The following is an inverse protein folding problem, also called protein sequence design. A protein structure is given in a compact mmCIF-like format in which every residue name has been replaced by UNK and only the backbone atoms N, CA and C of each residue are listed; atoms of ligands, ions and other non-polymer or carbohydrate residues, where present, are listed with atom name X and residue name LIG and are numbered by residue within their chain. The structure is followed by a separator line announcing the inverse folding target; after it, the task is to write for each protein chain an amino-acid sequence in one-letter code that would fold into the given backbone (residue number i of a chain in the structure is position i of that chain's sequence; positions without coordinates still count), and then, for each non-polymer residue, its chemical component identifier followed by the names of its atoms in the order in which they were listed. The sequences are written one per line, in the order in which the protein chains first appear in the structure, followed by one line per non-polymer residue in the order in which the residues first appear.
data_IF_632560499885
#
_entry.id   IF_632560499885
#
_cell.length_a   1.000
_cell.length_b   1.000
_cell.length_c   1.000
_cell.angle_alpha   90.00
_cell.angle_beta   90.00
_cell.angle_gamma   90.00
#
_symmetry.space_group_name_H-M   'P 1'
#
loop_
_entity.id
_entity.type
_entity.pdbx_description
1 polymer ?
#
# COMPACT_ATOMS: atom_id res chain seq x y z
N UNK A 1 2.95 12.52 -5.44
CA UNK A 1 1.16 12.75 -6.44
C UNK A 1 0.12 11.59 -5.88
N UNK A 2 -0.79 12.09 -5.25
CA UNK A 2 -1.76 11.70 -4.85
C UNK A 2 -2.62 10.30 -5.80
N UNK A 3 -3.14 9.65 -5.20
CA UNK A 3 -3.51 8.48 -6.07
C UNK A 3 -5.08 9.01 -6.98
N UNK A 4 -5.72 10.19 -5.97
CA UNK A 4 -6.45 11.07 -6.58
C UNK A 4 -6.23 11.73 -7.82
N UNK A 5 -4.84 12.24 -7.72
CA UNK A 5 -4.74 13.34 -9.16
C UNK A 5 -4.42 11.89 -10.74
N UNK A 6 -3.82 11.26 -10.00
CA UNK A 6 -3.28 10.18 -10.96
C UNK A 6 -5.05 9.41 -11.62
N UNK A 7 -6.42 9.31 -10.98
CA UNK A 7 -7.45 9.02 -11.15
C UNK A 7 -8.34 10.30 -12.14
N UNK A 8 -7.96 11.09 -11.91
CA UNK A 8 -8.33 12.45 -12.29
C UNK A 8 -7.64 12.57 -13.43
N UNK A 9 -6.37 12.46 -13.95
CA UNK A 9 -5.65 12.75 -15.17
C UNK A 9 -5.81 11.41 -16.10
N UNK A 10 -6.64 10.32 -15.29
CA UNK A 10 -6.85 9.16 -15.81
C UNK A 10 -8.42 9.36 -16.67
N UNK A 11 -9.36 10.06 -16.00
CA UNK A 11 -10.42 10.53 -16.34
C UNK A 11 -10.35 11.84 -17.40
N UNK A 12 -9.87 12.25 -17.40
CA UNK A 12 -9.25 13.81 -18.52
C UNK A 12 -8.68 12.76 -19.60
N UNK A 13 -7.81 12.06 -19.71
CA UNK A 13 -7.27 11.41 -20.86
C UNK A 13 -8.59 10.12 -21.56
N UNK A 14 -9.09 9.93 -20.77
CA UNK A 14 -10.71 8.95 -21.57
C UNK A 14 -11.89 9.85 -21.61
N UNK A 15 -11.77 11.42 -21.35
CA UNK A 15 -12.74 12.28 -22.06
C UNK A 15 -11.94 13.10 -23.05
N UNK A 16 -10.76 13.64 -23.81
CA UNK A 16 -10.02 13.86 -24.75
C UNK A 16 -10.22 12.86 -25.63
N UNK A 17 -10.17 11.65 -25.26
CA UNK A 17 -10.51 10.33 -26.27
C UNK A 17 -11.51 10.40 -26.76
N UNK A 18 -12.65 10.75 -25.91
CA UNK A 18 -14.12 10.69 -26.48
C UNK A 18 -14.68 12.43 -27.39
N UNK A 19 -13.76 13.24 -27.16
CA UNK A 19 -13.50 14.05 -28.10
C UNK A 19 -12.98 13.99 -29.36
N UNK A 20 -12.09 13.48 -29.24
CA UNK A 20 -11.39 13.23 -30.43
C UNK A 20 -11.85 12.28 -30.98
N UNK A 21 -12.88 11.26 -30.80
CA UNK A 21 -13.52 10.21 -31.71
C UNK A 21 -14.88 11.14 -32.37
N UNK A 22 -15.73 12.32 -31.61
CA UNK A 22 -16.79 13.28 -31.89
C UNK A 22 -16.23 14.35 -33.12
N UNK A 23 -15.21 14.39 -33.13
CA UNK A 23 -13.84 15.24 -33.86
C UNK A 23 -13.69 14.60 -35.61
N UNK A 24 -13.34 13.22 -35.01
CA UNK A 24 -13.34 11.89 -36.32
C UNK A 24 -14.69 12.17 -37.15
N UNK A 25 -15.79 11.42 -36.46
CA UNK A 25 -17.37 11.53 -36.70
C UNK A 25 -17.68 12.90 -37.33
N UNK A 26 -17.34 13.92 -36.83
CA UNK A 26 -17.52 14.73 -37.84
C UNK A 26 -17.02 14.97 -39.38
N UNK A 27 -15.41 14.70 -39.21
CA UNK A 27 -14.91 14.49 -40.69
C UNK A 27 -15.58 13.39 -41.28
N UNK A 28 -15.35 12.83 -40.69
CA UNK A 28 -16.26 11.63 -41.63
C UNK A 28 -17.82 11.82 -42.31
N UNK A 29 -18.95 12.80 -41.33
CA UNK A 29 -19.55 13.36 -41.66
C UNK A 29 -20.03 14.31 -43.21
N UNK A 30 -18.41 15.03 -43.10
CA UNK A 30 -18.05 15.82 -44.15
C UNK A 30 -17.44 15.38 -45.26
N UNK A 31 -17.04 13.95 -45.12
CA UNK A 31 -16.26 12.76 -46.18
C UNK A 31 -17.32 12.07 -46.98
N UNK A 32 -18.39 11.46 -46.32
CA UNK A 32 -19.96 11.01 -46.74
C UNK A 32 -20.41 12.48 -47.45
N UNK A 33 -20.49 13.09 -46.55
CA UNK A 33 -21.01 14.49 -47.62
C UNK A 33 -21.14 14.99 -49.44
N UNK A 34 -19.47 14.91 -49.25
CA UNK A 34 -18.25 15.10 -50.11
C UNK A 34 -19.03 13.93 -52.04
N UNK A 35 -18.86 12.63 -51.18
CA UNK A 35 -19.63 11.35 -51.73
C UNK A 35 -21.06 11.57 -52.40
N UNK A 36 -21.69 12.98 -52.27
CA UNK A 36 -23.22 12.54 -52.25
C UNK A 36 -23.84 12.97 -53.54
N UNK A 37 -22.59 12.69 -54.90
CA UNK A 37 -23.09 13.02 -56.20
C UNK A 37 -23.78 11.71 -57.09
N UNK A 38 -24.56 10.79 -56.41
CA UNK A 38 -24.72 9.57 -56.91
C UNK A 38 -26.13 9.14 -56.25
N UNK A 39 -27.45 9.10 -57.05
CA UNK A 39 -28.59 9.05 -56.21
C UNK A 39 -28.82 7.91 -55.94
N UNK A 40 -28.20 6.87 -56.22
CA UNK A 40 -28.43 5.58 -55.33
C UNK A 40 -27.84 5.29 -54.62
N UNK A 41 -27.20 6.48 -53.33
CA UNK A 41 -26.44 6.24 -52.20
C UNK A 41 -27.45 6.68 -51.24
N UNK A 42 -28.12 7.74 -51.77
CA UNK A 42 -29.07 8.46 -51.16
C UNK A 42 -30.27 7.61 -50.70
N UNK A 43 -30.99 6.93 -51.46
CA UNK A 43 -31.90 5.93 -51.23
C UNK A 43 -31.26 4.74 -50.09
N UNK A 44 -30.02 4.64 -50.23
CA UNK A 44 -29.38 3.27 -49.50
C UNK A 44 -29.31 3.59 -47.95
N UNK A 45 -28.54 5.29 -47.90
CA UNK A 45 -28.28 5.67 -46.55
C UNK A 45 -29.85 6.14 -45.97
N UNK A 46 -31.26 6.31 -46.52
CA UNK A 46 -32.34 6.76 -46.26
C UNK A 46 -33.03 5.33 -45.46
N UNK A 47 -32.60 4.49 -45.99
CA UNK A 47 -33.22 2.91 -45.88
C UNK A 47 -32.33 2.40 -44.57
N UNK A 48 -31.24 2.46 -44.57
CA UNK A 48 -30.91 1.28 -43.60
C UNK A 48 -29.69 2.17 -42.83
N UNK A 49 -29.41 3.84 -42.74
CA UNK A 49 -29.44 4.70 -41.97
C UNK A 49 -29.74 4.65 -40.48
N UNK A 50 -30.95 4.06 -40.29
CA UNK A 50 -31.75 4.30 -38.61
C UNK A 50 -30.97 2.74 -38.48
N UNK A 51 -31.06 1.60 -39.01
CA UNK A 51 -30.49 0.15 -38.66
C UNK A 51 -29.53 0.65 -38.54
N UNK A 52 -28.09 1.33 -39.13
CA UNK A 52 -26.60 1.45 -38.88
C UNK A 52 -26.76 2.37 -37.44
N UNK A 53 -27.61 3.32 -37.46
CA UNK A 53 -27.49 4.74 -35.70
C UNK A 53 -27.81 3.83 -34.68
N UNK A 54 -29.06 2.71 -35.09
CA UNK A 54 -29.45 1.82 -33.64
C UNK A 54 -28.43 0.72 -33.57
N UNK A 55 -27.98 0.00 -34.63
CA UNK A 55 -26.80 -0.54 -34.22
C UNK A 55 -25.27 -0.77 -33.47
N UNK A 56 -24.85 1.11 -33.49
CA UNK A 56 -23.94 1.89 -33.27
C UNK A 56 -23.69 2.21 -31.84
N UNK A 57 -25.70 2.61 -31.51
CA UNK A 57 -25.76 3.12 -30.46
C UNK A 57 -26.35 1.73 -29.41
N UNK A 58 -26.31 0.65 -29.66
CA UNK A 58 -26.29 -0.77 -29.10
C UNK A 58 -25.00 -1.06 -28.77
N UNK A 59 -23.99 -1.31 -29.63
CA UNK A 59 -22.51 -1.32 -29.29
C UNK A 59 -21.98 -0.34 -28.63
N UNK A 60 -22.12 0.87 -28.68
CA UNK A 60 -21.13 2.09 -27.57
C UNK A 60 -22.33 1.75 -26.34
N UNK A 61 -23.69 1.01 -26.01
CA UNK A 61 -24.31 1.52 -25.20
C UNK A 61 -24.03 -0.27 -24.02
N UNK A 62 -23.81 -0.83 -24.96
CA UNK A 62 -23.13 -2.09 -24.61
C UNK A 62 -21.56 -2.02 -23.72
N UNK A 63 -21.01 -1.49 -24.88
CA UNK A 63 -19.74 -1.24 -24.19
C UNK A 63 -19.56 -0.14 -23.11
N UNK A 64 -20.00 0.83 -22.94
CA UNK A 64 -20.54 1.88 -20.99
C UNK A 64 -20.76 1.12 -20.49
N UNK A 65 -22.02 -0.14 -20.77
CA UNK A 65 -22.41 -0.77 -19.56
C UNK A 65 -21.35 -1.63 -19.11
N UNK A 66 -20.64 -2.76 -20.00
CA UNK A 66 -19.24 -3.41 -19.73
C UNK A 66 -18.56 -2.69 -18.77
N UNK A 67 -18.11 -1.57 -19.26
CA UNK A 67 -16.81 -0.89 -18.97
C UNK A 67 -17.40 0.14 -17.01
N UNK A 68 -18.76 0.45 -17.33
CA UNK A 68 -19.12 0.60 -15.35
C UNK A 68 -19.61 -0.14 -14.92
N UNK A 69 -19.70 -1.54 -15.30
CA UNK A 69 -20.25 -2.34 -14.25
C UNK A 69 -18.82 -3.43 -14.23
N UNK A 70 -17.68 -3.33 -14.87
CA UNK A 70 -16.18 -3.46 -14.52
C UNK A 70 -16.14 -2.94 -13.65
N UNK A 71 -15.78 -1.33 -13.29
CA UNK A 71 -15.65 -0.46 -12.97
C UNK A 71 -16.60 -0.05 -11.18
N UNK A 72 -17.91 -0.74 -11.37
CA UNK A 72 -18.31 -0.91 -9.92
C UNK A 72 -18.17 -2.26 -8.99
N UNK A 73 -17.94 -3.29 -10.12
CA UNK A 73 -17.17 -4.25 -9.50
C UNK A 73 -15.78 -4.57 -8.84
N UNK A 74 -15.34 -3.51 -9.84
CA UNK A 74 -13.69 -3.58 -8.57
C UNK A 74 -14.09 -2.23 -7.55
N UNK A 75 -14.85 -1.38 -7.49
CA UNK A 75 -15.21 -0.79 -6.00
C UNK A 75 -15.80 -1.58 -4.89
N UNK A 76 -16.71 -2.32 -5.54
CA UNK A 76 -17.41 -3.73 -4.68
C UNK A 76 -16.55 -4.69 -3.98
N UNK A 77 -15.28 -5.19 -5.11
CA UNK A 77 -14.32 -6.00 -4.15
C UNK A 77 -13.55 -5.33 -3.31
N UNK A 78 -12.90 -3.45 -3.93
CA UNK A 78 -12.19 -3.32 -2.98
C UNK A 78 -13.14 -2.83 -1.80
N UNK A 79 -14.09 -2.34 -1.64
CA UNK A 79 -14.97 -2.36 -0.25
C UNK A 79 -15.19 -3.71 0.79
N UNK A 80 -15.24 -4.68 0.08
CA UNK A 80 -15.80 -6.25 0.35
C UNK A 80 -14.28 -6.54 1.31
N UNK A 81 -12.95 -5.96 0.50
CA UNK A 81 -11.68 -6.34 0.93
C UNK A 81 -11.47 -5.96 1.92
N UNK A 82 -11.29 -4.18 2.23
CA UNK A 82 -11.26 -3.80 3.25
C UNK A 82 -12.08 -3.95 4.66
N UNK A 83 -13.69 -4.30 3.97
CA UNK A 83 -14.17 -4.65 5.01
C UNK A 83 -13.74 -5.87 6.09
N UNK A 84 -13.60 -6.86 4.93
CA UNK A 84 -13.22 -8.18 5.60
C UNK A 84 -11.80 -7.86 6.35
N UNK A 85 -10.82 -7.20 5.83
CA UNK A 85 -9.77 -7.11 6.89
C UNK A 85 -9.70 -5.91 7.98
N UNK A 86 -10.85 -5.47 8.20
CA UNK A 86 -11.07 -4.59 9.35
C UNK A 86 -11.73 -5.43 10.47
N UNK A 87 -12.55 -6.67 10.14
CA UNK A 87 -13.46 -7.60 10.52
C UNK A 87 -12.23 -8.25 10.95
N UNK A 88 -11.18 -8.68 10.37
CA UNK A 88 -9.86 -9.66 10.55
C UNK A 88 -9.27 -8.91 11.88
N UNK A 89 -9.07 -7.91 11.73
CA UNK A 89 -8.30 -6.80 12.70
C UNK A 89 -9.31 -7.09 14.12
N UNK A 90 -10.33 -6.79 13.77
CA UNK A 90 -11.31 -6.58 15.24
C UNK A 90 -11.15 -8.37 15.92
N UNK A 91 -11.35 -9.28 15.37
CA UNK A 91 -11.03 -10.45 15.94
C UNK A 91 -9.81 -10.68 16.44
N UNK A 92 -8.53 -10.26 15.85
CA UNK A 92 -7.11 -10.42 16.58
C UNK A 92 -7.31 -9.56 17.62
N UNK A 93 -8.07 -8.31 17.51
CA UNK A 93 -7.50 -7.68 18.91
C UNK A 93 -8.67 -8.25 19.99
N UNK A 94 -9.25 -9.22 20.03
CA UNK A 94 -10.29 -9.68 20.79
C UNK A 94 -9.57 -11.20 20.87
N UNK A 95 -8.91 -11.46 20.75
CA UNK A 95 -8.57 -13.20 20.37
C UNK A 95 -7.94 -14.02 21.82
N UNK A 96 -8.90 -14.54 21.80
CA UNK A 96 -8.70 -14.99 23.52
C UNK A 96 -7.49 -15.75 24.10
N UNK A 97 -6.29 -15.95 22.69
CA UNK A 97 -5.70 -17.43 22.90
C UNK A 97 -4.52 -16.95 22.12
N UNK A 98 -3.14 -16.89 22.45
CA UNK A 98 -2.10 -17.14 21.10
C UNK A 98 -2.26 -17.72 19.88
N UNK A 99 -2.95 -18.56 19.74
CA UNK A 99 -3.05 -19.71 19.03
C UNK A 99 -4.39 -18.97 17.66
N UNK A 100 -5.02 -18.12 18.10
CA UNK A 100 -6.18 -17.51 17.81
C UNK A 100 -5.32 -16.41 17.37
N UNK A 101 -4.87 -15.93 17.82
CA UNK A 101 -3.80 -14.49 17.62
C UNK A 101 -2.76 -14.51 16.14
N UNK A 102 -2.11 -15.68 16.31
CA UNK A 102 -1.51 -16.48 15.77
C UNK A 102 -1.92 -16.45 14.29
N UNK A 103 -3.34 -17.64 14.26
CA UNK A 103 -3.94 -16.99 13.29
C UNK A 103 -4.62 -16.51 12.43
N UNK A 104 -4.95 -15.42 13.45
CA UNK A 104 -5.74 -14.09 12.67
C UNK A 104 -4.42 -13.28 12.03
N UNK A 105 -3.27 -13.38 12.79
CA UNK A 105 -2.41 -12.67 12.03
C UNK A 105 -1.62 -12.97 10.88
N UNK A 106 -1.54 -14.79 11.06
CA UNK A 106 -1.54 -15.44 9.40
C UNK A 106 -2.46 -14.78 8.05
N UNK A 107 -3.52 -14.53 8.92
CA UNK A 107 -5.12 -14.20 8.24
C UNK A 107 -4.91 -12.58 7.23
N UNK A 108 -4.34 -11.66 8.44
CA UNK A 108 -3.97 -10.47 8.01
C UNK A 108 -2.74 -10.41 7.41
N UNK A 109 -1.43 -11.44 7.48
CA UNK A 109 -0.56 -11.33 6.63
C UNK A 109 -1.10 -11.59 4.75
N UNK A 110 -2.20 -12.09 4.64
CA UNK A 110 -2.72 -12.42 3.55
C UNK A 110 -2.91 -11.03 2.69
N UNK A 111 -3.22 -9.92 3.60
CA UNK A 111 -3.20 -8.65 3.08
C UNK A 111 -2.22 -7.94 2.46
N UNK A 112 -1.01 -8.79 3.10
CA UNK A 112 0.53 -8.43 2.47
C UNK A 112 0.87 -6.59 2.91
N UNK A 113 1.30 -5.53 2.04
CA UNK A 113 1.27 -4.13 2.31
C UNK A 113 0.09 -3.39 3.00
N UNK A 114 -0.92 -3.94 2.86
CA UNK A 114 -1.73 -3.22 3.95
C UNK A 114 -2.24 -3.57 5.09
N UNK A 115 -1.84 -4.65 5.56
CA UNK A 115 -1.98 -5.12 6.59
C UNK A 115 -0.60 -4.81 7.84
N UNK A 116 0.25 -3.99 7.14
CA UNK A 116 1.26 -3.54 7.71
C UNK A 116 1.43 -2.73 8.67
N UNK A 117 0.55 -1.64 8.58
CA UNK A 117 0.46 -0.64 9.49
C UNK A 117 -0.32 -0.96 10.52
N UNK A 118 -1.81 -1.17 10.10
CA UNK A 118 -2.50 -2.09 11.33
C UNK A 118 -1.60 -3.50 12.01
N UNK A 119 -0.94 -4.21 11.62
CA UNK A 119 -0.41 -4.85 12.94
C UNK A 119 1.05 -3.90 13.39
N UNK A 120 2.00 -3.08 12.80
CA UNK A 120 2.55 -2.79 14.18
C UNK A 120 2.20 -1.60 14.68
N UNK A 121 0.69 -1.15 14.91
CA UNK A 121 -0.37 -0.02 16.02
C UNK A 121 -0.27 -1.17 17.22
N UNK A 122 -0.39 -3.14 16.62
CA UNK A 122 0.11 -3.90 17.81
C UNK A 122 0.47 -4.20 18.43
N UNK A 123 2.05 -3.76 17.74
CA UNK A 123 3.18 -4.29 18.74
C UNK A 123 3.42 -3.42 20.15
N UNK A 124 2.81 -2.41 20.20
CA UNK A 124 2.51 -1.91 21.13
C UNK A 124 1.56 -2.59 22.09
N UNK A 125 1.41 -3.09 22.63
CA UNK A 125 0.28 -3.66 23.37
C UNK A 125 0.93 -4.55 24.41
N UNK A 126 2.57 -5.29 24.00
CA UNK A 126 3.12 -6.00 24.82
C UNK A 126 2.82 -7.68 24.84
N UNK A 127 1.40 -7.83 24.32
CA UNK A 127 0.77 -8.97 24.67
C UNK A 127 0.68 -10.16 23.92
N UNK A 128 0.12 -10.95 24.03
CA UNK A 128 -0.79 -11.90 23.06
C UNK A 128 -0.85 -11.63 21.38
N UNK A 129 -1.21 -10.19 21.69
CA UNK A 129 -1.16 -9.65 20.11
C UNK A 129 -0.64 -9.07 19.59
N UNK A 130 0.51 -8.74 20.51
CA UNK A 130 2.04 -8.17 20.10
C UNK A 130 3.08 -9.13 19.38
N UNK A 131 2.75 -10.49 19.68
CA UNK A 131 4.01 -11.69 19.25
C UNK A 131 3.57 -11.83 18.53
N UNK A 132 1.95 -11.82 18.29
CA UNK A 132 1.33 -12.71 16.50
C UNK A 132 1.47 -11.63 15.70
N UNK A 133 1.36 -10.22 16.23
CA UNK A 133 1.72 -8.70 15.38
C UNK A 133 2.38 -8.93 14.29
N UNK A 134 4.15 -9.56 15.31
CA UNK A 134 5.42 -9.51 15.20
C UNK A 134 5.39 -10.98 13.99
N UNK A 135 4.70 -11.70 14.16
CA UNK A 135 4.45 -13.10 13.58
C UNK A 135 4.08 -12.71 11.80
N UNK A 136 3.13 -12.39 11.97
CA UNK A 136 2.70 -11.71 10.42
C UNK A 136 3.54 -10.73 9.98
N UNK A 137 3.83 -9.72 10.82
CA UNK A 137 4.94 -8.77 9.60
C UNK A 137 6.61 -9.60 9.35
N UNK A 138 6.96 -10.66 10.17
CA UNK A 138 7.64 -11.31 9.60
C UNK A 138 6.90 -12.20 8.48
N UNK A 139 5.98 -12.69 8.06
CA UNK A 139 5.38 -13.60 6.92
C UNK A 139 4.99 -12.84 5.69
N UNK A 140 5.09 -11.50 6.08
CA UNK A 140 5.03 -10.22 5.07
C UNK A 140 6.29 -10.05 4.61
N UNK A 141 7.15 -9.53 5.17
CA UNK A 141 8.54 -9.62 4.63
C UNK A 141 9.10 -10.83 3.90
N UNK A 142 8.91 -12.37 4.27
CA UNK A 142 9.49 -12.96 4.19
C UNK A 142 8.54 -13.46 2.18
N UNK A 143 7.39 -13.34 2.20
CA UNK A 143 6.37 -13.16 1.34
C UNK A 143 6.81 -12.12 -0.22
N UNK A 144 6.93 -11.27 0.35
CA UNK A 144 7.08 -10.48 -0.42
C UNK A 144 8.32 -8.66 0.59
N UNK A 145 9.79 -9.06 0.09
CA UNK A 145 10.47 -8.52 0.89
C UNK A 145 10.73 -7.02 -0.26
N UNK A 146 10.45 -7.48 -1.45
CA UNK A 146 10.58 -5.98 -2.20
C UNK A 146 9.45 -5.03 -1.65
N UNK A 147 8.41 -5.17 -1.60
CA UNK A 147 7.44 -4.01 -0.96
C UNK A 147 7.12 -3.75 0.63
N UNK A 148 7.40 -5.26 1.17
CA UNK A 148 7.40 -4.47 2.82
C UNK A 148 8.42 -3.96 3.16
N UNK A 149 10.06 -4.75 2.98
CA UNK A 149 11.05 -3.81 3.31
C UNK A 149 11.17 -1.98 3.30
N UNK A 150 10.71 -1.32 2.36
CA UNK A 150 10.91 -0.35 2.43
C UNK A 150 9.45 0.57 3.42
N UNK A 151 8.54 -0.12 3.57
CA UNK A 151 7.60 -0.06 4.62
C UNK A 151 8.04 0.00 5.78
N UNK A 152 8.54 -1.35 6.33
CA UNK A 152 9.80 -1.38 7.54
C UNK A 152 10.54 -0.28 7.87
N UNK A 153 11.54 -0.29 7.07
CA UNK A 153 12.40 1.06 6.97
C UNK A 153 11.38 2.23 7.30
N UNK A 154 10.32 2.83 7.13
CA UNK A 154 9.70 3.92 7.01
C UNK A 154 9.20 3.81 8.56
N UNK A 155 8.47 2.66 9.21
CA UNK A 155 8.37 2.45 10.50
C UNK A 155 9.63 3.30 11.43
N UNK A 156 10.50 2.36 11.06
CA UNK A 156 11.96 2.54 11.98
C UNK A 156 12.28 4.12 11.43
N UNK A 157 11.87 4.70 10.48
CA UNK A 157 12.57 5.91 10.02
C UNK A 157 11.72 7.20 10.69
N UNK A 158 10.35 6.99 11.09
CA UNK A 158 9.80 7.70 11.50
C UNK A 158 10.07 8.45 12.84
N UNK A 159 10.01 9.66 12.48
CA UNK A 159 9.97 10.98 13.59
C UNK A 159 9.00 11.34 13.96
N UNK A 160 7.28 11.39 13.32
CA UNK A 160 6.96 11.81 13.79
C UNK A 160 5.77 11.32 15.02
N UNK A 161 6.49 11.00 16.09
CA UNK A 161 6.49 10.49 17.22
C UNK A 161 5.05 9.43 17.15
N UNK A 162 5.10 8.59 16.74
CA UNK A 162 3.44 7.57 16.45
C UNK A 162 3.98 6.50 17.12
N UNK A 163 5.03 6.00 16.91
CA UNK A 163 5.13 4.67 17.87
C UNK A 163 6.36 4.80 19.00
N UNK A 164 5.57 3.58 19.73
CA UNK A 164 6.67 3.61 20.49
C UNK A 164 8.57 2.77 20.45
N UNK A 165 9.47 3.16 21.43
CA UNK A 165 10.54 2.61 21.06
C UNK A 165 10.21 1.31 20.86
N UNK A 166 10.42 0.82 21.40
CA UNK A 166 9.54 -0.77 21.83
C UNK A 166 9.31 -1.39 20.68
N UNK A 167 8.36 -0.71 19.75
CA UNK A 167 7.60 -0.90 17.97
C UNK A 167 9.16 -0.81 17.44
N UNK A 168 9.90 0.48 17.56
CA UNK A 168 10.93 0.17 16.87
C UNK A 168 12.13 -0.40 16.64
N UNK A 169 11.95 -1.56 18.07
CA UNK A 169 12.95 -2.67 18.68
C UNK A 169 12.65 -3.79 17.76
N UNK A 170 11.44 -4.04 18.07
CA UNK A 170 10.33 -5.12 17.57
C UNK A 170 10.50 -4.92 15.62
N UNK A 171 10.19 -4.01 14.98
CA UNK A 171 10.28 -3.69 13.74
C UNK A 171 11.52 -3.64 13.48
N UNK A 172 12.83 -3.34 13.73
CA UNK A 172 14.50 -4.29 13.65
C UNK A 172 14.56 -5.36 13.80
N UNK A 173 14.13 -6.24 14.89
CA UNK A 173 14.22 -7.58 14.20
C UNK A 173 13.36 -8.03 13.19
N UNK A 174 12.11 -7.53 13.28
CA UNK A 174 11.09 -8.17 11.89
C UNK A 174 12.09 -7.84 10.50
N UNK A 175 12.83 -6.99 10.54
CA UNK A 175 13.62 -6.27 9.37
C UNK A 175 15.07 -7.24 9.02
N UNK A 176 15.38 -7.81 10.55
CA UNK A 176 16.59 -8.67 10.20
C UNK A 176 16.14 -10.52 9.82
N UNK A 177 15.02 -10.35 10.00
CA UNK A 177 13.99 -11.83 9.92
C UNK A 177 13.56 -11.94 8.24
N UNK A 178 13.50 -10.74 7.87
CA UNK A 178 12.88 -10.69 6.81
C UNK A 178 13.91 -10.29 5.23
N UNK A 179 15.41 -10.38 6.15
CA UNK A 179 16.25 -10.19 5.05
C UNK A 179 16.03 -8.65 4.42
N UNK A 180 15.77 -7.95 4.78
CA UNK A 180 15.94 -6.65 4.60
C UNK A 180 16.94 -5.83 4.16
N UNK A 181 18.15 -6.40 3.65
CA UNK A 181 19.44 -5.99 3.33
C UNK A 181 19.30 -4.69 2.74
N UNK A 182 18.76 -3.83 1.71
CA UNK A 182 18.45 -2.47 1.74
C UNK A 182 18.78 -1.49 2.80
N UNK A 183 17.79 -2.25 4.02
CA UNK A 183 17.87 -1.07 5.17
C UNK A 183 19.07 -0.98 6.29
N UNK A 184 19.68 -1.81 5.72
CA UNK A 184 21.43 -1.65 6.37
C UNK A 184 21.93 -0.47 6.81
N UNK A 185 21.72 0.54 5.58
CA UNK A 185 22.50 1.83 5.79
C UNK A 185 21.23 2.68 6.88
N UNK A 186 19.97 2.73 7.08
CA UNK A 186 19.33 3.53 8.00
C UNK A 186 19.48 2.71 9.16
N UNK A 187 20.07 1.60 9.76
CA UNK A 187 20.14 1.24 11.11
C UNK A 187 21.52 1.36 11.05
N UNK A 188 22.51 1.54 10.12
CA UNK A 188 24.02 1.96 10.54
C UNK A 188 23.54 3.41 11.40
N UNK A 189 22.85 4.10 10.43
CA UNK A 189 22.58 5.80 11.14
C UNK A 189 22.38 5.80 12.09
N UNK A 190 21.05 4.88 12.42
CA UNK A 190 20.59 5.37 13.88
C UNK A 190 21.38 4.27 14.80
N UNK A 191 21.96 3.69 14.76
CA UNK A 191 23.29 3.17 15.99
C UNK A 191 24.24 4.35 16.12
N UNK A 192 24.62 5.02 14.95
CA UNK A 192 25.32 6.15 14.92
C UNK A 192 24.78 7.44 15.80
N UNK A 193 23.19 7.51 15.59
CA UNK A 193 22.76 8.38 16.86
C UNK A 193 22.55 8.34 17.91
N UNK A 194 22.34 6.66 18.60
CA UNK A 194 22.56 6.01 19.65
C UNK A 194 23.66 6.29 20.27
N UNK A 195 24.62 5.87 19.77
CA UNK A 195 25.93 5.68 20.22
C UNK A 195 26.72 7.28 20.96
N UNK A 196 25.77 8.35 19.92
CA UNK A 196 26.44 9.91 20.16
C UNK A 196 25.55 10.26 21.54
N UNK A 197 24.36 9.71 21.94
CA UNK A 197 23.98 9.59 22.93
C UNK A 197 25.15 9.62 24.54
N UNK A 198 25.77 8.34 24.70
CA UNK A 198 26.50 8.01 25.29
C UNK A 198 25.79 7.78 26.96
N UNK A 199 26.54 8.27 28.16
CA UNK A 199 25.93 8.06 29.13
C UNK A 199 24.62 9.80 29.82
N UNK A 200 24.86 10.41 28.56
CA UNK A 200 23.85 11.76 28.97
C UNK A 200 22.73 11.53 28.89
N UNK A 201 22.08 11.61 30.51
CA UNK A 201 20.63 11.33 30.50
C UNK A 201 19.65 12.64 29.73
N UNK A 202 20.42 14.11 29.61
CA UNK A 202 19.76 14.89 28.80
C UNK A 202 19.47 14.78 27.19
N UNK A 203 20.75 14.06 26.47
CA UNK A 203 20.87 13.62 25.08
C UNK A 203 19.63 12.50 24.90
N UNK A 204 19.99 11.67 26.32
CA UNK A 204 18.47 10.98 25.96
C UNK A 204 16.83 11.31 25.89
N UNK A 205 16.93 11.79 26.93
CA UNK A 205 15.85 12.74 26.39
C UNK A 205 15.22 13.51 25.52
N UNK A 206 16.11 14.27 25.01
CA UNK A 206 15.89 15.11 23.95
C UNK A 206 15.71 13.95 22.59
N UNK A 207 16.53 13.00 22.34
CA UNK A 207 16.33 11.93 21.75
C UNK A 207 14.70 11.12 21.22
N UNK A 208 14.26 10.64 22.69
CA UNK A 208 13.08 10.39 23.29
C UNK A 208 11.88 11.04 22.78
N UNK A 209 12.28 12.29 22.15
CA UNK A 209 10.61 13.19 21.44
C UNK A 209 10.98 12.42 20.21
N UNK A 210 11.24 11.59 19.48
CA UNK A 210 11.09 10.46 18.58
C UNK A 210 9.72 9.80 18.38
N UNK A 211 9.74 9.02 19.81
CA UNK A 211 8.71 8.31 19.94
C UNK A 211 7.58 8.89 20.35
N UNK A 212 6.50 7.81 20.60
CA UNK A 212 4.78 8.55 21.33
C UNK A 212 5.01 8.10 22.76
N UNK A 213 5.49 7.75 23.65
CA UNK A 213 6.00 7.83 25.04
C UNK A 213 7.61 8.30 25.11
N UNK A 214 7.90 9.36 25.21
CA UNK A 214 9.37 9.91 25.51
C UNK A 214 9.62 9.69 27.05
N UNK A 215 8.73 9.61 28.11
CA UNK A 215 9.10 8.87 29.40
C UNK A 215 9.68 7.33 29.97
N UNK A 216 9.14 6.63 28.90
CA UNK A 216 9.44 4.98 28.74
C UNK A 216 10.93 5.20 28.22
N UNK A 217 11.71 6.01 27.65
CA UNK A 217 13.07 6.29 27.28
C UNK A 217 14.32 6.54 27.73
N UNK A 218 15.46 6.19 28.40
CA UNK A 218 16.22 6.44 29.00
C UNK A 218 17.73 5.48 28.26
N UNK A 219 18.90 5.94 29.01
CA UNK A 219 20.07 5.13 28.46
C UNK A 219 19.97 3.91 28.41
N UNK A 220 19.55 2.91 29.34
CA UNK A 220 19.57 1.59 29.15
C UNK A 220 18.13 1.16 27.67
N UNK A 221 17.36 1.81 27.50
CA UNK A 221 16.63 1.83 26.66
C UNK A 221 17.05 2.02 25.01
N UNK A 222 18.05 3.20 25.04
CA UNK A 222 18.94 3.41 24.04
C UNK A 222 20.44 1.93 24.02
N UNK A 223 20.52 1.91 24.97
CA UNK A 223 21.50 0.25 24.97
C UNK A 223 21.00 -0.77 24.27
N UNK A 224 19.60 -1.45 24.72
CA UNK A 224 18.89 -2.28 24.23
C UNK A 224 18.54 -2.18 22.67
N UNK A 225 17.96 -1.17 22.11
CA UNK A 225 18.05 -0.84 20.95
C UNK A 225 19.13 -0.87 19.89
N UNK A 226 19.80 -0.34 20.57
CA UNK A 226 21.32 -0.34 19.91
C UNK A 226 21.84 -1.93 19.74
N UNK A 227 21.60 -2.88 20.91
CA UNK A 227 21.72 -4.07 20.76
C UNK A 227 21.19 -4.75 19.63
N UNK A 228 20.27 -4.72 19.99
CA UNK A 228 19.36 -4.98 18.58
C UNK A 228 19.26 -4.54 16.96
N UNK A 229 19.84 -3.59 16.99
CA UNK A 229 20.57 -3.11 15.75
C UNK A 229 21.98 -3.83 15.43
N UNK A 230 22.56 -4.00 16.32
CA UNK A 230 23.56 -4.71 15.82
C UNK A 230 23.88 -6.05 15.69
N UNK A 231 23.06 -6.56 16.55
CA UNK A 231 22.61 -8.07 15.89
C UNK A 231 21.56 -8.22 14.38
N UNK A 232 20.96 -7.39 14.47
CA UNK A 232 20.01 -6.98 12.89
C UNK A 232 21.54 -7.28 11.63
N UNK A 233 22.22 -6.47 12.07
CA UNK A 233 22.81 -5.58 11.05
C UNK A 233 24.23 -7.39 10.45
N UNK A 234 24.39 -7.63 11.76
CA UNK A 234 25.03 -9.07 11.80
C UNK A 234 24.16 -10.05 11.02
N UNK A 235 23.23 -10.15 10.63
CA UNK A 235 22.36 -10.69 10.36
C UNK A 235 21.60 -10.44 8.40
N UNK A 236 21.96 -9.27 8.36
CA UNK A 236 21.80 -8.91 7.21
C UNK A 236 23.10 -8.44 6.72
N UNK A 237 24.38 -8.31 7.05
CA UNK A 237 25.33 -8.75 6.72
C UNK A 237 26.14 -9.73 6.18
N UNK A 238 25.49 -11.27 6.77
CA UNK A 238 26.08 -12.47 6.39
C UNK A 238 25.02 -12.87 5.11
N UNK A 239 23.40 -12.40 4.98
CA UNK A 239 22.74 -12.19 4.25
C UNK A 239 23.29 -11.94 2.39
N UNK A 240 24.00 -10.72 3.29
CA UNK A 240 24.61 -10.04 1.88
C UNK A 240 25.80 -10.50 1.20
N UNK A 241 26.45 -11.90 1.57
CA UNK A 241 27.28 -11.84 1.03
C UNK A 241 26.85 -13.02 0.15
N UNK A 242 27.62 -12.70 -1.41
CA UNK A 242 26.73 -13.96 -2.37
C UNK A 242 27.49 -15.25 -2.19
#
# INVERSE_FOLDING_TARGET
MSEVEERVAAVEARVEQAFAIDARFKSLEGEVRKLKGGSGLRDWVQTLGPYVSGLVVLLVGFWIKDSVTLALQREQLDLEYVKQMRDLIKDFDQAPSQAEADADAVGLAMYGQHAIIPLVERLEGGDVASLAAERGLGLIGSNDPAVACPKFAGVVADRARRFKWQTHKTMIKVIGRSACVQTAPLLQQYRVELQALGSDAARATAFARRYSETESFDIDSAANLGSEIDATLAILNVQAKP
#
